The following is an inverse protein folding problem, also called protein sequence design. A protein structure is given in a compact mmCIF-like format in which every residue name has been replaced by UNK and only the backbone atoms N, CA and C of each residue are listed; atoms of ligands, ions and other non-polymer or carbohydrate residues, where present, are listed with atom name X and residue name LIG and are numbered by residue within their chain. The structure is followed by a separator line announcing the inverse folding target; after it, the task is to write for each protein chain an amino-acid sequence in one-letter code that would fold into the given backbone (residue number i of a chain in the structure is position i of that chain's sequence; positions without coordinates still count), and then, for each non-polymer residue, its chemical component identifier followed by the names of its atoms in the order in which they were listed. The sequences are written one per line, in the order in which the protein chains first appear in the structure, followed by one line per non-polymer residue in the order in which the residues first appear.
data_IF_627269450138
#
_entry.id   IF_627269450138
#
_cell.length_a   1.000
_cell.length_b   1.000
_cell.length_c   1.000
_cell.angle_alpha   90.00
_cell.angle_beta   90.00
_cell.angle_gamma   90.00
#
_symmetry.space_group_name_H-M   'P 1'
#
loop_
_entity.id
_entity.type
_entity.pdbx_description
1 polymer ?
#
# COMPACT_ATOMS: atom_id res chain seq x y z
N UNK A 1 5.08 -12.78 2.13
CA UNK A 1 4.64 -13.14 0.28
C UNK A 1 4.92 -11.75 -0.22
N UNK A 2 6.51 -11.89 -0.65
CA UNK A 2 6.16 -10.19 -1.51
C UNK A 2 5.24 -10.41 -2.95
N UNK A 3 5.38 -9.20 -3.25
CA UNK A 3 4.08 -8.67 -4.23
C UNK A 3 4.15 -9.81 -5.82
N UNK A 4 6.08 -10.42 -6.17
CA UNK A 4 5.81 -11.47 -6.92
C UNK A 4 5.01 -12.60 -6.77
N UNK A 5 5.09 -13.15 -5.43
CA UNK A 5 4.26 -14.45 -4.85
C UNK A 5 2.76 -14.20 -4.88
N UNK A 6 1.77 -12.85 -4.88
CA UNK A 6 1.01 -12.75 -4.26
C UNK A 6 0.00 -13.94 -5.30
N UNK A 7 0.43 -13.63 -6.93
CA UNK A 7 -0.59 -14.96 -7.81
C UNK A 7 -0.24 -16.47 -6.98
N UNK A 8 0.68 -16.75 -7.01
CA UNK A 8 0.63 -18.22 -6.24
C UNK A 8 0.37 -18.35 -4.50
N UNK A 9 0.09 -16.96 -3.91
CA UNK A 9 -0.68 -17.12 -2.83
C UNK A 9 -2.17 -16.99 -3.28
N UNK A 10 -2.58 -16.40 -4.39
CA UNK A 10 -3.91 -16.22 -4.21
C UNK A 10 -4.31 -18.04 -5.25
N UNK A 11 -3.87 -18.65 -5.97
CA UNK A 11 -4.03 -19.81 -5.85
C UNK A 11 -4.41 -20.76 -4.76
N UNK A 12 -3.46 -20.58 -4.30
CA UNK A 12 -3.41 -21.57 -2.53
C UNK A 12 -4.23 -20.95 -1.65
N UNK A 13 -5.20 -19.88 -2.29
CA UNK A 13 -6.23 -19.44 -1.11
C UNK A 13 -7.41 -19.90 -1.78
N UNK A 14 -7.35 -19.59 -3.39
CA UNK A 14 -8.40 -20.27 -3.81
C UNK A 14 -8.52 -22.00 -3.57
N UNK A 15 -7.47 -22.50 -3.95
CA UNK A 15 -7.88 -23.97 -3.46
C UNK A 15 -8.39 -24.44 -2.30
N UNK A 16 -7.82 -23.54 -1.21
CA UNK A 16 -8.41 -23.83 0.55
C UNK A 16 -9.58 -23.81 0.43
N UNK A 17 -10.19 -22.04 -0.45
CA UNK A 17 -11.71 -21.20 -0.27
C UNK A 17 -12.47 -23.18 -1.16
N UNK A 18 -12.14 -23.54 -2.56
CA UNK A 18 -12.73 -24.68 -3.21
C UNK A 18 -13.09 -25.59 -2.18
N UNK A 19 -12.30 -26.35 -1.18
CA UNK A 19 -11.93 -27.32 -0.49
C UNK A 19 -13.25 -26.60 1.09
N UNK A 20 -13.73 -25.58 1.02
CA UNK A 20 -14.18 -25.25 2.14
C UNK A 20 -13.61 -24.52 3.51
N UNK A 21 -12.89 -24.67 3.12
CA UNK A 21 -11.59 -24.14 4.30
C UNK A 21 -11.83 -22.63 5.02
N UNK A 22 -12.74 -22.00 4.00
CA UNK A 22 -12.85 -20.74 4.86
C UNK A 22 -14.43 -20.83 5.56
N UNK A 23 -14.24 -20.11 7.38
CA UNK A 23 -15.29 -19.86 7.89
C UNK A 23 -16.52 -19.04 7.08
N UNK A 24 -17.75 -19.12 7.26
CA UNK A 24 -19.13 -18.03 7.10
C UNK A 24 -18.53 -16.95 7.28
N UNK A 25 -18.45 -15.92 6.54
CA UNK A 25 -18.01 -14.49 6.66
C UNK A 25 -16.50 -14.03 6.75
N UNK A 26 -15.37 -15.07 6.24
CA UNK A 26 -14.03 -14.77 6.46
C UNK A 26 -14.20 -13.96 5.77
N UNK A 27 -12.92 -12.91 6.41
CA UNK A 27 -11.58 -11.65 5.78
C UNK A 27 -10.20 -12.30 5.61
N UNK A 28 -9.83 -11.41 4.60
CA UNK A 28 -8.95 -11.74 4.25
C UNK A 28 -7.97 -10.47 4.57
N UNK A 29 -7.26 -10.11 5.40
CA UNK A 29 -6.30 -8.91 4.69
C UNK A 29 -4.96 -8.97 4.06
N UNK A 30 -4.82 -7.72 3.13
CA UNK A 30 -3.94 -7.83 2.25
C UNK A 30 -2.80 -7.00 2.94
N UNK A 31 -1.89 -7.74 3.79
CA UNK A 31 -0.74 -6.81 4.51
C UNK A 31 0.55 -6.37 3.26
N UNK A 32 0.51 -6.76 2.16
CA UNK A 32 1.55 -6.37 0.95
C UNK A 32 1.76 -5.34 0.46
N UNK A 33 2.80 -4.86 0.32
CA UNK A 33 3.27 -3.56 -0.30
C UNK A 33 2.91 -3.65 -1.81
N UNK A 34 2.22 -2.92 -2.22
CA UNK A 34 1.93 -2.61 -3.61
C UNK A 34 0.32 -2.29 -3.83
N UNK A 35 0.03 -1.64 -5.00
CA UNK A 35 -1.07 -1.25 -5.28
C UNK A 35 -2.26 -2.33 -5.79
N UNK A 36 -1.49 -3.23 -6.18
CA UNK A 36 -2.70 -4.68 -7.09
C UNK A 36 -2.25 -6.14 -6.53
N UNK A 37 -2.29 -5.55 -5.24
CA UNK A 37 -2.36 -7.15 -4.22
C UNK A 37 -3.82 -7.87 -4.00
N UNK A 38 -4.33 -6.82 -3.58
CA UNK A 38 -5.50 -7.07 -2.86
C UNK A 38 -6.12 -7.09 -4.07
N UNK A 39 -6.61 -6.48 -5.36
CA UNK A 39 -7.51 -6.79 -6.38
C UNK A 39 -7.09 -8.41 -7.18
N UNK A 40 -6.02 -8.80 -6.58
CA UNK A 40 -5.42 -10.18 -7.42
C UNK A 40 -6.36 -11.15 -6.18
N UNK A 41 -6.06 -10.71 -4.85
CA UNK A 41 -6.31 -11.69 -3.99
C UNK A 41 -7.96 -11.55 -4.04
N UNK A 42 -8.85 -10.78 -4.10
CA UNK A 42 -10.37 -10.40 -4.23
C UNK A 42 -10.60 -11.25 -5.97
N UNK A 43 -10.11 -11.02 -6.63
CA UNK A 43 -10.24 -11.68 -8.18
C UNK A 43 -10.21 -13.58 -7.59
N UNK A 44 -9.42 -14.18 -6.87
CA UNK A 44 -9.10 -15.23 -6.30
C UNK A 44 -10.32 -15.89 -6.01
N UNK A 45 -10.98 -14.94 -4.69
CA UNK A 45 -11.50 -15.78 -3.36
C UNK A 45 -12.74 -15.15 -3.11
N UNK A 46 -13.63 -14.21 -3.90
CA UNK A 46 -14.87 -13.40 -4.27
C UNK A 46 -15.72 -14.53 -4.60
N UNK A 47 -15.41 -15.13 -5.43
CA UNK A 47 -16.48 -16.35 -5.87
C UNK A 47 -16.88 -17.77 -5.01
N UNK A 48 -15.60 -17.63 -4.06
CA UNK A 48 -15.72 -18.18 -3.17
C UNK A 48 -16.52 -17.82 -1.40
N UNK A 49 -16.88 -16.62 -1.97
CA UNK A 49 -17.49 -15.76 -0.97
C UNK A 49 -16.41 -15.82 0.31
N UNK A 50 -14.99 -15.18 -0.15
CA UNK A 50 -14.19 -14.55 1.06
C UNK A 50 -14.12 -13.23 0.48
N UNK A 51 -14.56 -12.63 1.58
CA UNK A 51 -14.04 -10.76 1.36
C UNK A 51 -12.72 -10.26 1.40
N UNK A 52 -11.75 -9.86 0.47
CA UNK A 52 -10.62 -9.69 0.65
C UNK A 52 -10.63 -7.94 1.19
N UNK A 53 -9.95 -7.48 2.01
CA UNK A 53 -9.83 -6.48 2.89
C UNK A 53 -8.29 -6.08 2.37
N UNK A 54 -8.19 -4.68 1.03
CA UNK A 54 -7.51 -4.13 1.21
C UNK A 54 -6.66 -3.42 2.09
N UNK A 55 -5.11 -3.68 2.58
CA UNK A 55 -4.12 -2.64 3.40
C UNK A 55 -3.33 -1.47 3.04
N UNK A 56 -2.39 -0.67 3.71
CA UNK A 56 -1.85 0.08 3.83
C UNK A 56 -1.09 -0.08 5.14
N UNK A 57 0.65 -0.41 5.26
CA UNK A 57 1.38 -0.80 6.17
C UNK A 57 2.42 0.44 5.97
N UNK A 58 2.81 1.17 6.95
CA UNK A 58 3.78 2.44 7.33
C UNK A 58 4.58 2.29 8.06
N UNK A 59 5.18 0.77 7.98
CA UNK A 59 6.29 0.25 8.58
C UNK A 59 6.75 -0.65 8.23
N UNK A 60 8.31 -1.03 8.37
CA UNK A 60 9.49 -1.94 7.75
C UNK A 60 9.35 -2.96 9.16
N UNK A 61 9.72 -4.34 8.91
CA UNK A 61 10.06 -5.08 10.08
C UNK A 61 11.10 -5.62 9.59
N UNK A 62 12.18 -6.47 9.91
CA UNK A 62 13.29 -7.30 9.40
C UNK A 62 13.59 -8.33 10.47
N UNK A 63 13.14 -9.18 10.14
CA UNK A 63 13.83 -10.60 10.66
C UNK A 63 15.10 -11.06 10.50
N UNK A 64 15.47 -10.87 11.89
CA UNK A 64 16.95 -10.24 12.11
C UNK A 64 17.45 -11.95 12.19
N UNK A 65 16.89 -13.28 12.58
CA UNK A 65 17.74 -14.68 12.97
C UNK A 65 16.65 -15.43 11.87
N UNK A 66 16.44 -14.91 10.56
CA UNK A 66 16.07 -15.60 9.65
C UNK A 66 17.19 -16.74 8.93
N UNK A 67 18.43 -16.17 9.11
CA UNK A 67 19.89 -16.94 8.43
C UNK A 67 20.39 -17.37 9.70
N UNK A 68 20.24 -17.07 10.37
CA UNK A 68 20.46 -17.58 12.08
C UNK A 68 20.09 -19.37 12.20
N UNK A 69 20.09 -20.49 11.36
CA UNK A 69 19.37 -21.90 12.45
C UNK A 69 19.87 -22.18 13.50
N UNK A 70 21.00 -21.61 14.16
CA UNK A 70 21.34 -21.74 15.82
C UNK A 70 20.00 -20.79 16.23
N UNK A 71 20.01 -19.68 16.40
CA UNK A 71 18.61 -18.79 16.61
C UNK A 71 17.99 -19.30 17.65
N UNK A 72 18.19 -19.43 18.81
CA UNK A 72 17.12 -19.46 20.00
C UNK A 72 15.63 -19.27 19.58
N UNK A 73 15.43 -18.29 19.25
CA UNK A 73 14.12 -17.79 19.40
C UNK A 73 14.27 -16.91 17.51
N UNK A 74 12.16 -16.61 17.57
CA UNK A 74 12.35 -15.82 16.34
C UNK A 74 12.48 -14.52 16.94
N UNK A 75 13.67 -13.69 16.36
CA UNK A 75 13.87 -12.13 16.28
C UNK A 75 13.49 -11.15 15.05
N UNK A 76 12.17 -10.46 15.10
CA UNK A 76 11.70 -9.53 14.46
C UNK A 76 11.95 -8.55 15.24
N UNK A 77 12.46 -7.22 14.12
CA UNK A 77 12.56 -6.27 14.76
C UNK A 77 12.01 -5.22 13.94
N UNK A 78 11.30 -3.56 14.11
CA UNK A 78 10.89 -2.92 13.51
C UNK A 78 11.71 -1.81 12.72
N UNK A 79 11.86 -1.28 11.74
CA UNK A 79 12.98 -0.81 11.16
C UNK A 79 12.90 1.14 10.91
N UNK A 80 11.85 0.73 11.46
CA UNK A 80 11.04 2.79 11.29
C UNK A 80 10.22 3.07 12.75
N UNK A 81 10.68 3.95 13.38
CA UNK A 81 10.02 4.54 14.61
C UNK A 81 8.57 4.85 14.76
N UNK A 82 7.91 4.76 15.21
CA UNK A 82 6.59 4.84 15.35
C UNK A 82 6.01 6.61 15.05
N UNK A 83 5.74 6.62 13.62
CA UNK A 83 5.24 8.53 13.59
C UNK A 83 3.83 8.40 14.12
N UNK A 84 4.08 9.43 15.19
CA UNK A 84 3.44 9.98 16.36
C UNK A 84 1.99 10.54 15.54
N UNK A 85 0.61 10.06 15.87
CA UNK A 85 -0.20 11.05 16.04
C UNK A 85 -0.46 9.74 14.43
N UNK A 86 0.24 9.21 13.57
CA UNK A 86 -0.05 8.65 12.41
C UNK A 86 -0.69 7.17 12.46
N UNK A 87 -1.55 6.55 11.99
CA UNK A 87 -1.74 5.41 11.72
C UNK A 87 -0.93 4.15 11.20
N UNK A 88 -0.14 3.60 11.41
CA UNK A 88 0.70 2.48 10.91
C UNK A 88 0.09 1.59 10.47
N UNK A 89 -0.88 1.39 10.06
CA UNK A 89 -2.15 0.28 9.34
C UNK A 89 -3.56 1.25 9.12
N UNK A 90 -3.29 1.35 7.75
CA UNK A 90 -4.77 1.68 7.17
C UNK A 90 -5.17 0.43 6.50
N UNK A 91 -6.93 -0.09 6.63
CA UNK A 91 -7.66 -0.88 6.42
C UNK A 91 -8.62 -0.43 5.78
N UNK A 92 -9.03 -0.69 4.71
CA UNK A 92 -10.03 -0.62 3.12
C UNK A 92 -11.57 -0.94 4.65
N UNK A 93 -12.29 0.05 4.82
CA UNK A 93 -13.72 -0.39 5.45
C UNK A 93 -14.60 -1.19 4.48
N UNK A 94 -15.50 -1.90 5.20
CA UNK A 94 -16.64 -2.63 4.55
C UNK A 94 -17.60 -1.24 3.72
N UNK A 95 -17.88 -1.27 2.51
CA UNK A 95 -19.43 -0.54 2.45
C UNK A 95 -20.34 -0.30 3.29
N UNK A 96 -20.88 0.60 3.13
CA UNK A 96 -21.71 1.44 4.22
C UNK A 96 -22.81 1.00 3.10
N UNK A 97 -24.31 0.71 4.17
CA UNK A 97 -25.31 0.49 2.63
C UNK A 97 -26.00 1.63 2.04
N UNK A 98 -25.68 3.09 2.44
CA UNK A 98 -25.89 4.25 2.58
C UNK A 98 -24.51 4.81 1.27
N UNK A 99 -23.67 4.16 0.83
CA UNK A 99 -22.20 4.68 0.33
C UNK A 99 -22.34 3.88 -1.60
N UNK A 100 -23.30 3.02 -1.32
CA UNK A 100 -23.67 1.76 -2.47
C UNK A 100 -24.42 3.35 -3.69
N UNK A 101 -24.82 4.09 -3.59
CA UNK A 101 -25.85 4.49 -4.26
C UNK A 101 -24.75 6.02 -4.69
N UNK A 102 -23.88 6.42 -3.99
CA UNK A 102 -22.74 7.26 -4.36
C UNK A 102 -22.21 7.01 -5.21
N UNK A 103 -21.50 5.84 -5.20
CA UNK A 103 -20.51 5.41 -6.59
C UNK A 103 -21.23 4.91 -7.24
N UNK A 104 -22.44 4.54 -7.23
CA UNK A 104 -22.79 4.18 -8.50
C UNK A 104 -23.19 5.49 -9.37
N UNK A 105 -23.63 6.48 -9.17
CA UNK A 105 -24.28 8.12 -9.30
C UNK A 105 -22.69 8.14 -10.24
N UNK A 106 -21.96 8.33 -9.19
CA UNK A 106 -20.41 8.98 -9.92
C UNK A 106 -19.93 8.22 -10.96
N UNK A 107 -20.04 6.37 -11.39
CA UNK A 107 -19.48 5.49 -12.17
C UNK A 107 -20.90 6.06 -13.26
N UNK A 108 -21.96 5.84 -13.43
CA UNK A 108 -23.06 6.38 -14.51
C UNK A 108 -22.65 8.06 -14.87
N UNK A 109 -22.14 8.77 -13.85
CA UNK A 109 -22.51 9.94 -14.72
C UNK A 109 -21.22 10.60 -15.52
N UNK A 110 -19.85 9.81 -15.31
CA UNK A 110 -18.79 9.63 -16.33
C UNK A 110 -19.53 8.74 -17.46
N UNK A 111 -20.14 7.56 -17.64
CA UNK A 111 -20.17 6.89 -18.82
C UNK A 111 -21.38 7.46 -19.64
N UNK A 112 -21.87 8.54 -19.30
CA UNK A 112 -23.10 9.54 -20.23
C UNK A 112 -22.05 10.44 -20.69
N UNK A 113 -20.51 10.95 -20.85
CA UNK A 113 -20.49 11.97 -20.85
C UNK A 113 -19.31 11.33 -22.65
N UNK A 114 -19.52 10.04 -23.02
CA UNK A 114 -18.27 9.69 -23.86
C UNK A 114 -19.59 8.78 -24.69
N UNK A 115 -19.55 9.14 -26.25
CA UNK A 115 -20.53 8.38 -27.27
C UNK A 115 -19.46 7.32 -27.75
N UNK A 116 -20.51 6.58 -28.11
CA UNK A 116 -19.79 5.46 -28.32
C UNK A 116 -18.64 4.94 -29.32
N UNK A 117 -18.01 3.51 -28.78
CA UNK A 117 -17.79 2.33 -29.76
C UNK A 117 -16.64 2.06 -29.66
N UNK A 118 -16.93 0.23 -29.27
CA UNK A 118 -16.30 -1.26 -29.65
C UNK A 118 -16.28 -1.41 -28.08
N UNK A 119 -17.00 -2.58 -27.83
CA UNK A 119 -17.17 -3.90 -26.54
C UNK A 119 -15.01 -3.85 -25.91
N UNK A 120 -15.57 -4.10 -24.51
CA UNK A 120 -15.51 -4.78 -23.48
C UNK A 120 -15.93 -5.35 -22.44
N UNK A 121 -16.84 -6.20 -22.60
CA UNK A 121 -17.83 -6.52 -21.52
C UNK A 121 -17.58 -7.20 -20.12
N UNK A 122 -16.33 -6.37 -19.73
CA UNK A 122 -16.29 -6.37 -18.49
C UNK A 122 -17.09 -7.03 -17.57
N UNK A 123 -17.93 -7.72 -16.90
CA UNK A 123 -19.07 -8.41 -16.64
C UNK A 123 -18.15 -8.23 -14.83
N UNK A 124 -18.86 -6.63 -14.66
CA UNK A 124 -18.57 -6.31 -13.10
C UNK A 124 -19.95 -7.03 -12.43
N UNK A 125 -19.65 -8.25 -12.18
CA UNK A 125 -20.51 -9.16 -10.78
C UNK A 125 -20.64 -8.18 -10.01
N UNK A 126 -22.28 -7.31 -9.85
CA UNK A 126 -21.96 -6.53 -8.49
C UNK A 126 -21.36 -7.45 -7.44
N UNK A 127 -20.24 -7.04 -6.71
CA UNK A 127 -19.61 -7.31 -5.38
C UNK A 127 -21.10 -7.90 -4.38
N UNK A 128 -21.50 -8.68 -3.57
CA UNK A 128 -22.28 -9.17 -2.79
C UNK A 128 -22.04 -8.01 -1.51
N UNK A 129 -22.87 -7.46 -1.32
CA UNK A 129 -23.05 -6.33 -0.34
C UNK A 129 -22.71 -7.24 1.00
N UNK A 130 -21.64 -6.53 1.96
CA UNK A 130 -21.32 -7.11 2.95
C UNK A 130 -22.12 -7.77 4.20
N UNK A 131 -22.30 -8.66 4.32
CA UNK A 131 -22.71 -9.27 5.83
C UNK A 131 -22.53 -9.06 7.10
N UNK A 132 -23.37 -8.67 8.05
CA UNK A 132 -23.69 -8.84 9.42
C UNK A 132 -22.15 -9.22 10.10
N UNK A 133 -22.19 -10.34 9.75
CA UNK A 133 -20.73 -11.00 10.07
C UNK A 133 -19.61 -10.43 10.10
N UNK A 134 -19.32 -10.51 8.45
CA UNK A 134 -18.05 -9.70 8.02
C UNK A 134 -18.19 -8.39 8.99
N UNK A 135 -19.25 -7.47 8.96
CA UNK A 135 -19.12 -6.07 10.03
C UNK A 135 -18.40 -6.58 11.50
N UNK A 136 -18.80 -7.25 12.10
CA UNK A 136 -18.50 -8.16 13.54
C UNK A 136 -17.00 -8.82 13.31
N UNK A 137 -16.83 -9.49 12.65
CA UNK A 137 -15.60 -9.75 12.15
C UNK A 137 -14.36 -9.16 12.04
N UNK A 138 -14.68 -7.81 11.17
CA UNK A 138 -13.89 -6.65 10.94
C UNK A 138 -13.56 -5.80 11.71
N UNK A 139 -14.40 -5.76 12.94
CA UNK A 139 -14.37 -5.02 14.25
C UNK A 139 -13.64 -5.48 14.97
N UNK A 140 -13.86 -6.84 15.02
CA UNK A 140 -13.24 -7.99 16.35
C UNK A 140 -11.69 -7.50 15.97
N UNK A 141 -10.99 -7.68 14.62
CA UNK A 141 -9.57 -7.97 13.67
C UNK A 141 -9.23 -6.10 14.33
N UNK A 142 -9.95 -5.23 14.16
CA UNK A 142 -9.55 -3.84 14.15
C UNK A 142 -9.27 -3.52 15.98
N UNK A 143 -10.45 -4.36 16.94
CA UNK A 143 -9.66 -4.34 18.40
C UNK A 143 -8.80 -4.96 18.32
N UNK A 144 -8.54 -6.43 18.06
CA UNK A 144 -7.50 -7.16 18.39
C UNK A 144 -6.05 -6.78 18.31
N UNK A 145 -6.42 -6.13 16.93
CA UNK A 145 -4.93 -5.64 16.27
C UNK A 145 -4.52 -4.62 17.44
N UNK A 146 -5.30 -3.83 17.93
CA UNK A 146 -5.00 -2.42 18.73
C UNK A 146 -5.06 -3.14 20.23
N UNK A 147 -4.93 -3.95 20.76
CA UNK A 147 -4.99 -4.60 22.00
C UNK A 147 -3.82 -4.40 23.29
N UNK A 148 -3.26 -4.31 22.47
CA UNK A 148 -1.49 -3.88 23.09
C UNK A 148 -1.32 -2.60 22.98
N UNK A 149 -1.50 -1.75 21.92
CA UNK A 149 -1.56 -0.39 22.24
C UNK A 149 -0.22 -0.03 21.09
N UNK A 150 0.30 -1.10 20.52
CA UNK A 150 1.68 -1.14 19.82
C UNK A 150 1.19 -0.56 18.37
N UNK A 151 -0.08 -1.33 17.88
CA UNK A 151 -0.65 -0.93 16.20
C UNK A 151 -1.70 -0.04 16.23
N UNK A 152 -1.20 1.17 15.73
CA UNK A 152 -1.98 2.15 15.58
C UNK A 152 -2.89 1.86 14.15
N UNK A 153 -3.96 1.30 14.31
CA UNK A 153 -5.24 0.46 13.05
C UNK A 153 -6.32 1.65 12.65
N UNK A 154 -6.49 2.17 11.73
CA UNK A 154 -7.26 2.78 11.07
C UNK A 154 -8.02 2.57 9.96
N UNK A 155 -9.50 2.72 9.83
CA UNK A 155 -10.35 2.09 8.90
C UNK A 155 -10.78 3.63 8.03
N UNK A 156 -10.46 3.18 6.67
CA UNK A 156 -10.76 4.35 5.46
C UNK A 156 -11.67 3.70 4.23
N UNK A 157 -12.80 4.80 3.86
CA UNK A 157 -13.68 4.48 2.79
C UNK A 157 -13.09 4.27 1.66
N UNK A 158 -11.69 4.85 1.14
CA UNK A 158 -10.68 4.85 0.21
C UNK A 158 -9.80 4.28 0.12
N UNK A 159 -9.11 2.84 0.44
CA UNK A 159 -8.12 2.85 0.59
C UNK A 159 -6.88 3.17 -0.77
N UNK A 160 -7.52 3.09 -1.99
CA UNK A 160 -6.96 3.44 -3.30
C UNK A 160 -5.89 4.49 -3.36
N UNK A 161 -6.28 5.88 -2.40
CA UNK A 161 -5.79 6.85 -2.84
C UNK A 161 -4.42 6.86 -1.53
N UNK A 162 -4.89 5.95 -0.33
CA UNK A 162 -3.91 5.86 0.64
C UNK A 162 -2.53 4.89 0.15
N UNK A 163 -2.69 4.08 -0.88
CA UNK A 163 -2.14 3.04 -1.69
C UNK A 163 -1.31 4.04 -2.68
N UNK A 164 -2.19 4.61 -3.49
CA UNK A 164 -1.20 5.73 -4.30
C UNK A 164 -0.19 6.71 -3.58
N UNK A 165 -1.06 7.20 -2.44
CA UNK A 165 0.02 8.32 -2.16
C UNK A 165 1.15 7.65 -1.57
N UNK A 166 1.48 6.54 -0.52
CA UNK A 166 2.57 5.85 -0.46
C UNK A 166 3.34 5.13 -1.41
N UNK A 167 2.75 5.19 -2.62
CA UNK A 167 3.69 4.90 -4.03
C UNK A 167 4.54 5.41 -4.48
N UNK A 168 4.19 6.95 -4.51
CA UNK A 168 4.92 8.17 -4.86
C UNK A 168 6.42 8.05 -3.66
N UNK A 169 6.49 7.71 -2.56
CA UNK A 169 7.13 7.26 -1.81
C UNK A 169 7.84 6.50 -2.50
N UNK A 170 7.59 4.98 -2.48
CA UNK A 170 8.41 3.77 -2.66
C UNK A 170 8.92 4.23 -4.42
N UNK A 171 8.56 5.42 -4.97
CA UNK A 171 8.89 5.65 -6.41
C UNK A 171 10.63 6.14 -6.11
N UNK A 172 10.98 6.48 -5.35
CA UNK A 172 12.54 6.47 -4.90
C UNK A 172 13.10 5.20 -4.96
N UNK A 173 12.53 3.97 -5.02
CA UNK A 173 13.45 2.55 -4.26
C UNK A 173 14.39 2.36 -6.12
N UNK A 174 13.38 2.61 -7.00
CA UNK A 174 14.21 2.07 -8.72
C UNK A 174 15.59 3.29 -8.60
N UNK A 175 15.47 4.61 -8.31
CA UNK A 175 16.48 5.70 -8.21
C UNK A 175 17.45 4.81 -7.75
N UNK A 176 17.40 4.10 -6.11
CA UNK A 176 18.15 3.38 -5.33
C UNK A 176 18.80 2.68 -5.91
N UNK A 177 17.82 1.87 -6.53
CA UNK A 177 18.13 0.59 -6.98
C UNK A 177 19.37 0.44 -8.19
N UNK A 178 19.27 1.36 -8.93
CA UNK A 178 19.73 1.40 -10.08
C UNK A 178 21.51 2.52 -9.80
N UNK A 179 21.01 3.14 -8.71
CA UNK A 179 22.25 4.02 -8.25
C UNK A 179 23.35 2.83 -7.61
N UNK A 180 22.93 1.62 -7.22
CA UNK A 180 23.58 0.67 -6.20
C UNK A 180 23.96 1.72 -4.67
N UNK A 181 23.55 2.49 -4.56
CA UNK A 181 23.52 3.95 -3.46
C UNK A 181 22.46 3.73 -2.06
N UNK A 182 22.87 3.82 -1.43
CA UNK A 182 22.02 4.13 0.36
C UNK A 182 21.28 5.18 0.07
N UNK A 183 20.15 5.17 0.61
CA UNK A 183 18.75 6.57 0.70
C UNK A 183 19.52 7.69 0.64
N UNK A 184 20.09 8.22 1.99
CA UNK A 184 20.87 9.57 2.11
C UNK A 184 21.94 9.29 1.20
N UNK A 185 22.39 8.78 0.14
CA UNK A 185 23.67 8.53 -0.52
C UNK A 185 23.00 9.37 -1.98
N UNK A 186 22.04 8.81 -2.23
CA UNK A 186 21.41 9.40 -3.69
C UNK A 186 20.67 10.73 -3.48
N UNK A 187 20.28 11.03 -1.93
CA UNK A 187 19.45 12.18 -1.87
C UNK A 187 20.70 13.47 -1.84
N UNK A 188 21.56 12.66 -1.07
CA UNK A 188 22.53 14.16 -1.24
C UNK A 188 23.04 14.63 -2.68
N UNK A 189 22.84 14.28 -3.53
CA UNK A 189 23.45 14.14 -4.86
C UNK A 189 21.92 14.69 -5.40
N UNK A 190 22.25 16.12 -6.39
CA UNK A 190 20.98 16.91 -7.10
C UNK A 190 20.73 16.15 -8.17
N UNK A 191 21.41 15.02 -9.06
CA UNK A 191 20.55 14.89 -9.93
C UNK A 191 19.83 13.59 -9.71
N UNK A 192 20.07 12.48 -8.85
CA UNK A 192 19.55 11.50 -8.30
C UNK A 192 18.00 12.11 -7.68
N UNK A 193 18.00 13.41 -7.21
CA UNK A 193 17.23 14.04 -6.14
C UNK A 193 15.93 14.89 -7.33
N UNK A 194 17.09 15.13 -8.73
CA UNK A 194 15.65 15.66 -9.85
C UNK A 194 15.02 14.37 -10.42
N UNK A 195 15.76 13.07 -11.25
CA UNK A 195 15.09 12.16 -11.28
C UNK A 195 13.54 11.48 -10.34
N UNK A 196 13.70 11.55 -9.01
CA UNK A 196 12.88 11.01 -8.00
C UNK A 196 11.45 12.24 -8.06
N UNK A 197 12.34 13.19 -8.51
CA UNK A 197 11.43 14.24 -8.61
C UNK A 197 10.82 14.14 -10.31
N UNK A 198 11.20 14.14 -11.09
CA UNK A 198 10.31 13.90 -12.43
C UNK A 198 9.17 12.62 -12.22
N UNK A 199 9.52 11.47 -11.39
CA UNK A 199 8.63 10.41 -11.46
C UNK A 199 7.63 10.91 -10.66
N UNK A 200 8.15 11.87 -9.59
CA UNK A 200 6.39 12.54 -8.67
C UNK A 200 5.79 13.25 -9.51
N UNK A 201 6.60 13.99 -10.39
CA UNK A 201 5.54 14.74 -11.26
C UNK A 201 4.41 14.24 -12.29
N UNK A 202 4.97 13.57 -13.04
CA UNK A 202 4.78 12.53 -13.85
C UNK A 202 3.37 11.29 -13.55
N UNK A 203 3.82 11.03 -12.01
CA UNK A 203 2.87 10.24 -11.65
C UNK A 203 1.74 11.35 -10.92
N UNK A 204 1.79 12.20 -10.51
CA UNK A 204 0.84 12.72 -10.11
C UNK A 204 0.18 13.80 -11.36
N UNK A 205 0.70 13.69 -12.74
CA UNK A 205 -0.80 13.98 -13.99
C UNK A 205 -1.34 12.57 -14.03
N UNK A 206 -0.60 11.45 -13.67
CA UNK A 206 -1.27 9.94 -13.99
C UNK A 206 -2.26 9.69 -12.64
N UNK A 207 -2.57 10.68 -11.95
CA UNK A 207 -3.29 10.64 -11.14
C UNK A 207 -4.16 11.14 -10.52
N UNK A 208 -3.78 12.26 -11.53
CA UNK A 208 -5.45 13.44 -12.01
C UNK A 208 -5.80 13.18 -12.75
N UNK A 209 -5.21 12.42 -13.96
CA UNK A 209 -5.78 11.41 -15.18
C UNK A 209 -7.48 10.49 -14.41
N UNK A 210 -6.47 9.77 -13.28
CA UNK A 210 -7.17 8.58 -13.01
C UNK A 210 -8.28 9.34 -11.91
N UNK A 211 -8.57 10.15 -11.52
CA UNK A 211 -9.07 10.34 -10.26
C UNK A 211 -9.02 10.11 -8.88
N UNK A 212 -7.21 9.80 -8.60
CA UNK A 212 -6.40 9.55 -7.65
C UNK A 212 -6.22 10.77 -6.42
N UNK A 213 -6.65 10.66 -4.98
CA UNK A 213 -6.62 11.92 -4.66
C UNK A 213 -5.31 11.49 -3.81
N UNK A 214 -4.32 12.67 -3.59
CA UNK A 214 -3.39 12.58 -2.83
C UNK A 214 -3.41 12.55 -1.20
N UNK A 215 -3.85 11.57 -0.61
CA UNK A 215 -3.70 11.72 0.98
C UNK A 215 -2.70 11.82 1.57
N UNK A 216 -0.86 12.60 1.22
CA UNK A 216 -0.12 12.95 1.82
C UNK A 216 -0.09 14.56 2.41
N UNK A 217 0.23 15.04 2.92
CA UNK A 217 -0.22 16.83 3.02
C UNK A 217 1.56 17.27 2.35
N UNK A 218 2.38 16.55 2.69
CA UNK A 218 3.50 17.30 2.33
C UNK A 218 4.34 16.61 0.61
N UNK A 219 3.61 15.60 -0.13
CA UNK A 219 3.55 15.27 -1.47
C UNK A 219 3.67 16.70 -2.31
N UNK A 220 2.37 18.07 -2.31
CA UNK A 220 2.68 18.86 -3.14
C UNK A 220 4.02 19.61 -3.06
N UNK A 221 4.82 19.76 -1.53
CA UNK A 221 5.98 20.29 -1.85
C UNK A 221 7.02 19.68 -1.62
N UNK A 222 6.75 17.77 -1.76
CA UNK A 222 8.39 17.04 -2.47
C UNK A 222 8.75 17.75 -3.08
N UNK A 223 8.49 17.76 -5.30
CA UNK A 223 8.85 18.32 -5.76
C UNK A 223 9.54 19.40 -5.56
N UNK A 224 9.30 20.35 -4.92
CA UNK A 224 9.78 21.45 -4.49
C UNK A 224 11.37 21.28 -4.12
N UNK A 225 11.08 20.83 -2.70
CA UNK A 225 12.40 19.77 -2.11
C UNK A 225 13.31 19.71 -2.52
N UNK A 226 12.56 18.31 -3.58
CA UNK A 226 13.78 17.43 -4.00
C UNK A 226 14.97 18.38 -5.01
N UNK A 227 14.07 19.77 -5.72
CA UNK A 227 14.69 20.62 -6.69
C UNK A 227 15.60 21.29 -6.09
N UNK A 228 16.08 21.58 -4.43
CA UNK A 228 16.87 22.50 -3.70
C UNK A 228 18.08 21.76 -4.05
N UNK A 229 19.37 23.32 -4.44
CA UNK A 229 20.75 23.27 -4.70
C UNK A 229 21.18 21.98 -3.18
N UNK A 230 22.61 21.16 -3.63
CA UNK A 230 23.07 20.19 -2.45
C UNK A 230 23.01 20.75 -1.03
N UNK A 231 23.67 22.03 -0.90
CA UNK A 231 23.81 22.73 0.14
C UNK A 231 22.88 22.92 1.35
N UNK A 232 21.41 23.43 0.38
CA UNK A 232 20.03 23.54 0.83
C UNK A 232 19.41 22.43 1.78
N UNK A 233 19.16 21.47 0.86
CA UNK A 233 18.62 20.25 0.97
C UNK A 233 19.24 19.50 1.92
N UNK A 234 21.11 19.36 2.00
CA UNK A 234 21.94 19.41 3.41
C UNK A 234 21.04 19.96 4.68
N UNK A 235 21.17 20.92 4.64
CA UNK A 235 20.77 21.78 5.68
C UNK A 235 19.44 21.46 6.01
N UNK A 236 18.39 21.37 5.36
CA UNK A 236 17.17 21.09 5.96
C UNK A 236 16.45 19.47 6.02
N UNK A 237 17.34 18.56 5.25
CA UNK A 237 16.98 17.40 5.36
C UNK A 237 17.41 16.60 6.84
N UNK A 238 18.63 17.42 7.38
CA UNK A 238 19.53 16.69 8.96
C UNK A 238 18.27 16.83 10.05
N UNK A 239 16.88 18.04 9.61
CA UNK A 239 16.33 18.46 10.72
C UNK A 239 14.57 17.80 10.22
N UNK A 240 14.62 17.71 9.43
CA UNK A 240 13.15 17.24 8.48
C UNK A 240 13.18 15.48 8.51
N UNK A 241 14.49 14.97 8.11
CA UNK A 241 14.12 13.35 7.74
C UNK A 241 15.69 13.01 8.44
N UNK A 242 15.56 12.78 9.64
CA UNK A 242 16.92 12.17 9.86
C UNK A 242 16.70 10.65 9.48
N UNK A 243 17.48 10.56 8.32
CA UNK A 243 17.73 9.42 8.20
C UNK A 243 18.84 8.56 8.47
N UNK A 244 18.94 7.03 8.69
CA UNK A 244 20.31 6.60 9.12
C UNK A 244 21.28 6.38 7.51
N UNK A 245 22.49 6.83 7.57
CA UNK A 245 22.93 5.99 6.99
C UNK A 245 23.01 5.36 5.94
N UNK A 246 23.21 3.98 6.93
CA UNK A 246 22.91 2.95 6.01
C UNK A 246 21.66 2.43 5.28
N UNK A 247 20.84 2.84 5.90
CA UNK A 247 18.90 2.74 5.30
C UNK A 247 18.89 2.45 3.29
N UNK A 248 18.90 1.21 3.55
CA UNK A 248 18.64 1.18 1.80
C UNK A 248 17.35 0.86 1.38
N UNK A 249 16.83 1.01 0.14
CA UNK A 249 15.37 0.65 -0.16
C UNK A 249 15.40 -1.10 -0.24
N UNK A 250 13.87 -1.14 -0.04
CA UNK A 250 13.72 -2.89 -0.09
C UNK A 250 14.39 -3.37 -1.54
N UNK A 251 14.30 -2.72 -2.38
CA UNK A 251 14.64 -2.91 -3.89
C UNK A 251 16.05 -3.46 -4.35
N UNK A 252 16.90 -1.70 -3.89
CA UNK A 252 18.63 -2.34 -3.35
C UNK A 252 18.87 -3.51 -2.59
N UNK A 253 18.34 -3.83 -1.50
CA UNK A 253 17.76 -4.99 -0.82
C UNK A 253 18.16 -6.02 -1.36
N UNK A 254 16.94 -6.28 -2.39
CA UNK A 254 16.72 -7.40 -3.41
C UNK A 254 17.93 -7.23 -4.34
N UNK A 255 18.22 -6.31 -5.08
CA UNK A 255 19.05 -6.25 -6.01
C UNK A 255 20.99 -7.07 -5.30
N UNK A 256 20.82 -6.86 -4.06
CA UNK A 256 21.85 -7.38 -3.45
C UNK A 256 22.19 -8.68 -2.95
N UNK A 257 20.98 -9.05 -2.84
CA UNK A 257 20.68 -10.20 -1.91
C UNK A 257 20.84 -11.19 -3.13
#
# INVERSE_FOLDING_TARGET
VKTTATAAAAEQLAALARRGGFPKGALVLSLQNGVRNGAVLAAALEPHGVCVLTTMVNFNVVWSSYCDSLAAALHIRRCTPPKIGLPCIRVQNLPSPGNERKGRAEQVMTKTKEGEESENRENTAAAAAPTNVQRANLNRIVLALRADGALRVSLTPNIRDVQYSKLLINLQSAVNALSREPVPATLSQRGYRLAWRGLIVEALEVYQAAGITVCAPYVPLLPFFLSLPDWAYRALAAVLFPLDPGCKSSMLQDVEA
#
